data_IF_585857387594
#
_entry.id   IF_585857387594
#
_cell.length_a   1.000
_cell.length_b   1.000
_cell.length_c   1.000
_cell.angle_alpha   90.00
_cell.angle_beta   90.00
_cell.angle_gamma   90.00
#
_symmetry.space_group_name_H-M   'P 1'
#
loop_
_entity.id
_entity.type
_entity.pdbx_description
1 polymer ?
#
# COMPACT_ATOMS: atom_id res chain seq x y z
N UNK A 1 7.37 32.18 26.83
CA UNK A 1 7.19 31.54 25.44
C UNK A 1 5.33 31.14 24.83
N UNK A 2 4.72 31.80 24.08
CA UNK A 2 3.72 31.32 24.10
C UNK A 2 3.25 29.40 23.80
N UNK A 3 2.23 29.16 23.93
CA UNK A 3 1.97 28.02 23.58
C UNK A 3 1.55 28.25 22.24
N UNK A 4 2.27 26.86 21.64
CA UNK A 4 2.70 26.69 20.05
C UNK A 4 3.82 26.86 19.43
N UNK A 5 4.68 28.06 20.42
CA UNK A 5 6.34 28.11 19.73
C UNK A 5 6.94 27.32 19.70
N UNK A 6 6.39 26.05 19.91
CA UNK A 6 7.31 24.85 19.94
C UNK A 6 7.07 23.96 18.62
N UNK A 7 6.05 24.37 17.65
CA UNK A 7 5.36 23.98 16.77
C UNK A 7 6.49 24.34 15.87
N UNK A 8 7.55 23.54 14.57
CA UNK A 8 7.95 24.23 13.46
C UNK A 8 7.37 22.91 12.34
N UNK A 9 7.26 23.56 11.16
CA UNK A 9 6.68 23.37 10.17
C UNK A 9 7.96 22.74 9.32
N UNK A 10 8.79 22.03 8.96
CA UNK A 10 9.80 22.16 7.86
C UNK A 10 9.60 22.04 6.53
N UNK A 11 8.39 21.52 6.44
CA UNK A 11 7.61 21.59 5.23
C UNK A 11 8.01 19.69 4.39
N UNK A 12 7.37 19.79 3.41
CA UNK A 12 8.21 18.37 2.53
C UNK A 12 9.79 18.35 2.49
N UNK A 13 9.96 16.79 3.22
CA UNK A 13 11.49 16.71 3.08
C UNK A 13 11.72 16.27 1.57
N UNK A 14 13.32 16.60 1.06
CA UNK A 14 13.77 15.78 -0.07
C UNK A 14 13.65 14.18 -0.15
N UNK A 15 13.48 13.77 -1.35
CA UNK A 15 13.68 12.30 -1.25
C UNK A 15 14.38 11.84 -1.01
N UNK A 16 15.36 11.10 0.02
CA UNK A 16 16.47 10.43 0.23
C UNK A 16 17.47 11.93 0.79
N UNK A 17 16.92 12.88 1.33
CA UNK A 17 18.02 13.65 1.63
C UNK A 17 18.14 13.28 3.33
N UNK A 18 19.62 13.57 3.89
CA UNK A 18 20.04 13.13 5.24
C UNK A 18 19.76 14.39 5.98
N UNK A 19 18.95 14.66 6.54
CA UNK A 19 17.86 16.01 7.18
C UNK A 19 18.55 15.92 8.51
N UNK A 20 19.85 16.79 8.72
CA UNK A 20 20.15 17.27 10.68
C UNK A 20 18.65 18.20 11.22
N UNK A 21 18.50 17.69 12.77
CA UNK A 21 17.92 18.81 13.86
C UNK A 21 18.97 18.37 15.23
N UNK A 22 18.15 19.50 15.57
CA UNK A 22 18.79 19.76 17.27
C UNK A 22 17.62 20.39 17.88
N UNK A 23 17.74 20.18 19.10
CA UNK A 23 17.01 20.74 20.10
C UNK A 23 17.54 21.77 20.80
N UNK A 24 17.90 23.31 20.86
CA UNK A 24 18.30 24.37 22.09
C UNK A 24 17.41 24.57 22.73
N UNK A 25 18.26 24.73 24.29
CA UNK A 25 17.69 25.07 25.21
C UNK A 25 17.80 26.17 25.75
N UNK A 26 16.75 27.43 25.27
CA UNK A 26 17.04 29.07 25.61
C UNK A 26 16.48 29.22 26.66
N UNK A 27 17.41 29.99 27.59
CA UNK A 27 17.36 30.59 28.86
C UNK A 27 17.69 32.22 28.37
N UNK A 28 17.30 33.20 29.72
CA UNK A 28 17.40 34.58 29.20
C UNK A 28 18.62 34.96 29.46
N UNK A 29 19.84 34.43 29.56
CA UNK A 29 20.75 34.87 29.86
C UNK A 29 22.19 34.07 28.57
N UNK A 30 21.82 32.71 28.00
CA UNK A 30 21.89 32.00 27.46
C UNK A 30 21.30 30.63 26.51
N UNK A 31 21.72 30.38 25.27
CA UNK A 31 21.09 29.29 25.24
C UNK A 31 21.85 28.01 24.86
N UNK A 32 21.58 27.12 25.63
CA UNK A 32 22.47 25.55 25.49
C UNK A 32 21.65 24.70 24.41
N UNK A 33 22.82 24.44 23.47
CA UNK A 33 22.58 24.16 22.34
C UNK A 33 23.18 22.48 22.52
N UNK A 34 21.64 21.47 21.43
CA UNK A 34 21.39 20.12 22.00
C UNK A 34 22.63 19.30 21.05
N UNK A 35 21.94 18.10 21.53
CA UNK A 35 22.95 17.30 20.20
C UNK A 35 22.59 17.04 18.29
N UNK A 36 22.85 17.22 18.12
CA UNK A 36 22.78 17.03 16.64
C UNK A 36 22.29 15.96 16.05
N UNK A 37 21.21 15.52 15.49
CA UNK A 37 20.65 14.67 15.05
C UNK A 37 20.26 14.29 14.11
N UNK A 38 20.46 12.88 13.44
CA UNK A 38 19.91 13.17 11.86
C UNK A 38 19.42 11.85 11.35
N UNK A 39 18.43 12.13 10.34
CA UNK A 39 17.88 10.67 9.85
C UNK A 39 17.74 11.10 8.09
N UNK A 40 17.70 9.98 7.06
CA UNK A 40 17.62 9.75 5.66
C UNK A 40 16.20 9.86 5.60
N UNK A 41 15.18 11.19 4.92
CA UNK A 41 14.07 10.54 3.99
C UNK A 41 14.14 9.89 3.22
N UNK A 42 12.59 8.76 3.31
CA UNK A 42 12.50 8.14 2.35
C UNK A 42 13.05 8.45 1.01
N UNK A 43 13.27 7.48 -0.02
CA UNK A 43 13.68 7.72 -1.58
C UNK A 43 12.54 7.30 -2.09
N UNK A 44 11.30 7.21 -1.81
CA UNK A 44 9.76 6.79 -2.24
C UNK A 44 8.76 7.51 -1.66
N UNK A 45 7.74 7.45 -2.22
CA UNK A 45 6.46 8.13 -1.96
C UNK A 45 5.16 6.68 -1.79
N UNK A 46 5.25 6.69 0.03
CA UNK A 46 4.47 5.54 0.17
C UNK A 46 2.80 6.35 -0.25
N UNK A 47 2.30 4.87 -0.72
CA UNK A 47 0.65 4.90 -1.52
C UNK A 47 0.33 4.20 0.13
N UNK A 48 0.58 2.77 0.52
CA UNK A 48 -0.04 2.00 1.88
C UNK A 48 1.12 1.30 1.99
N UNK A 49 1.72 1.03 3.21
CA UNK A 49 2.53 0.06 4.12
C UNK A 49 2.06 -0.72 5.13
N UNK A 50 0.42 -0.62 4.91
CA UNK A 50 -0.21 -1.55 5.83
C UNK A 50 -0.17 -1.04 7.36
N UNK A 51 0.80 -0.40 7.53
CA UNK A 51 1.30 0.06 9.32
C UNK A 51 -0.07 0.44 9.87
N UNK A 52 -1.05 1.15 9.19
CA UNK A 52 -2.02 2.17 10.23
C UNK A 52 -3.03 1.34 10.40
N UNK A 53 -3.55 -0.01 10.16
CA UNK A 53 -4.57 -1.21 10.37
C UNK A 53 -4.50 -1.51 11.64
N UNK A 54 -5.30 -1.29 12.75
CA UNK A 54 -5.22 -2.05 13.60
C UNK A 54 -6.37 -2.86 14.28
N UNK A 55 -6.62 -3.30 15.53
CA UNK A 55 -7.85 -4.92 15.69
C UNK A 55 -8.83 -4.23 16.36
N UNK A 56 -8.81 -2.87 16.54
CA UNK A 56 -10.49 -2.36 16.89
C UNK A 56 -11.09 -2.20 16.22
N UNK A 57 -12.32 -2.95 16.92
CA UNK A 57 -13.39 -2.85 16.36
C UNK A 57 -14.35 -1.77 16.43
N UNK A 58 -15.07 -1.09 15.18
CA UNK A 58 -16.62 -0.58 16.05
C UNK A 58 -17.16 -0.82 16.98
N UNK A 59 -17.99 -0.20 17.35
CA UNK A 59 -18.24 1.60 17.38
C UNK A 59 -16.97 2.14 18.07
N UNK A 60 -15.80 1.90 18.22
CA UNK A 60 -14.69 3.05 18.58
C UNK A 60 -14.51 3.89 17.46
N UNK A 61 -14.17 5.00 18.31
CA UNK A 61 -13.43 6.17 17.01
C UNK A 61 -11.72 5.94 16.56
N UNK A 62 -11.72 4.72 17.29
CA UNK A 62 -9.93 4.64 16.96
C UNK A 62 -10.35 3.48 15.75
N UNK A 63 -10.67 2.98 15.60
CA UNK A 63 -11.39 1.64 14.54
C UNK A 63 -10.46 2.04 12.98
N UNK A 64 -9.50 1.15 12.87
CA UNK A 64 -9.28 0.98 11.43
C UNK A 64 -8.85 -0.42 10.89
N UNK A 65 -9.84 -1.02 10.74
CA UNK A 65 -9.60 -2.01 10.21
C UNK A 65 -9.06 -2.57 8.53
N UNK A 66 -8.22 -2.86 8.32
CA UNK A 66 -8.03 -3.17 6.97
C UNK A 66 -9.12 -3.50 5.57
N UNK A 67 -10.13 -4.39 6.26
CA UNK A 67 -11.12 -4.95 5.13
C UNK A 67 -12.02 -3.84 5.27
N UNK A 68 -12.36 -2.83 5.92
CA UNK A 68 -13.26 -1.54 6.11
C UNK A 68 -12.51 -0.29 5.06
N UNK A 69 -11.50 -0.72 4.89
CA UNK A 69 -10.68 0.48 3.73
C UNK A 69 -10.19 0.04 2.71
N UNK A 70 -9.97 -1.19 2.48
CA UNK A 70 -9.81 -2.07 1.24
C UNK A 70 -10.91 -2.82 0.80
N UNK A 71 -11.92 -1.92 0.11
CA UNK A 71 -13.22 -2.79 -0.02
C UNK A 71 -12.56 -3.93 -0.83
N UNK A 72 -12.81 -5.21 -0.61
CA UNK A 72 -13.07 -6.36 -0.99
C UNK A 72 -14.15 -7.04 -1.93
N UNK A 73 -14.38 -8.51 -1.37
CA UNK A 73 -15.39 -9.30 -2.32
C UNK A 73 -16.78 -9.82 -1.05
N UNK A 74 -16.18 -9.21 0.10
CA UNK A 74 -17.20 -9.61 1.04
C UNK A 74 -18.86 -8.96 1.04
N UNK A 75 -20.01 -9.88 1.14
CA UNK A 75 -21.11 -9.99 0.81
C UNK A 75 -21.52 -9.98 -0.19
N UNK A 76 -20.30 -10.28 -1.85
CA UNK A 76 -20.48 -9.91 -3.01
C UNK A 76 -20.82 -11.65 -3.49
N UNK A 77 -21.47 -11.66 -4.71
CA UNK A 77 -21.70 -13.48 -5.55
C UNK A 77 -20.48 -12.98 -6.32
N UNK A 78 -19.98 -11.80 -7.01
CA UNK A 78 -19.01 -11.67 -8.38
C UNK A 78 -18.04 -11.80 -7.68
N UNK A 79 -17.34 -10.97 -6.44
CA UNK A 79 -15.75 -11.09 -6.53
C UNK A 79 -15.53 -11.86 -5.19
N UNK A 80 -14.30 -12.62 -6.46
CA UNK A 80 -14.06 -13.70 -4.51
C UNK A 80 -12.93 -13.30 -3.84
N UNK A 81 -12.25 -11.75 -3.72
CA UNK A 81 -11.53 -11.31 -2.76
C UNK A 81 -11.61 -11.36 -1.25
N UNK A 82 -11.32 -11.57 -0.34
CA UNK A 82 -11.18 -11.95 0.99
C UNK A 82 -9.82 -10.58 1.84
N UNK A 83 -9.89 -9.35 1.86
CA UNK A 83 -9.03 -8.94 3.04
C UNK A 83 -8.68 -8.94 4.01
N UNK A 84 -7.83 -9.42 4.70
CA UNK A 84 -7.89 -9.14 6.37
C UNK A 84 -8.26 -10.65 6.62
N UNK A 85 -7.96 -11.15 8.17
CA UNK A 85 -8.53 -12.09 8.82
C UNK A 85 -9.80 -12.03 9.57
N UNK A 86 -10.82 -13.08 9.89
CA UNK A 86 -11.87 -13.11 10.09
C UNK A 86 -11.94 -12.57 11.35
N UNK A 87 -10.73 -12.91 11.81
CA UNK A 87 -10.92 -12.32 13.75
C UNK A 87 -9.41 -11.83 14.26
N UNK A 88 -8.90 -10.68 14.97
CA UNK A 88 -8.08 -10.30 15.16
C UNK A 88 -6.65 -11.41 15.71
N UNK A 89 -5.41 -10.66 14.88
CA UNK A 89 -5.11 -9.77 14.09
C UNK A 89 -5.47 -9.64 13.02
N UNK A 90 -6.14 -8.47 12.47
CA UNK A 90 -6.76 -8.20 11.61
C UNK A 90 -5.83 -8.31 9.97
N UNK A 91 -4.84 -7.82 10.41
CA UNK A 91 -3.82 -8.50 9.56
C UNK A 91 -2.94 -9.34 9.92
N UNK A 92 -1.66 -9.56 9.02
CA UNK A 92 -1.12 -10.83 8.76
C UNK A 92 0.29 -10.02 9.77
N UNK A 93 0.89 -10.65 10.84
CA UNK A 93 1.68 -10.06 11.93
C UNK A 93 3.41 -11.42 11.53
N UNK A 94 2.79 -12.31 10.70
CA UNK A 94 4.04 -13.41 10.63
C UNK A 94 4.59 -13.30 9.24
N UNK A 95 4.00 -13.52 8.49
CA UNK A 95 3.91 -13.46 7.09
C UNK A 95 3.87 -11.99 6.49
N UNK A 96 5.38 -10.86 6.70
CA UNK A 96 5.68 -9.79 6.85
C UNK A 96 6.59 -8.97 5.66
N UNK A 97 6.70 -8.38 4.78
CA UNK A 97 7.71 -7.93 4.14
C UNK A 97 8.65 -6.72 4.97
N UNK A 98 8.35 -6.03 5.17
CA UNK A 98 8.14 -4.28 5.65
C UNK A 98 7.39 -4.04 6.89
N UNK A 99 7.69 -3.61 7.82
CA UNK A 99 7.18 -2.97 9.45
C UNK A 99 6.81 -4.37 10.36
N UNK A 100 5.61 -3.92 10.56
CA UNK A 100 5.02 -5.31 11.40
C UNK A 100 3.94 -5.92 11.26
N UNK A 101 3.12 -5.46 9.87
CA UNK A 101 2.02 -6.30 9.03
C UNK A 101 1.89 -6.20 7.67
N UNK A 102 1.46 -6.98 7.39
CA UNK A 102 1.02 -7.00 5.92
C UNK A 102 -0.16 -7.55 5.62
N UNK A 103 -1.15 -7.15 3.95
CA UNK A 103 -2.42 -7.40 4.04
C UNK A 103 -2.26 -8.53 3.51
N UNK A 104 -2.90 -9.71 4.23
CA UNK A 104 -3.49 -11.10 3.87
C UNK A 104 -4.54 -11.03 2.83
N UNK A 105 -4.58 -11.54 1.55
CA UNK A 105 -4.89 -11.42 0.64
C UNK A 105 -5.70 -13.38 -0.07
N UNK A 106 -7.06 -13.53 0.41
CA UNK A 106 -7.41 -14.84 0.14
C UNK A 106 -8.65 -14.42 -1.65
N UNK A 107 -8.27 -15.03 -2.35
CA UNK A 107 -8.81 -15.30 -3.83
C UNK A 107 -9.47 -16.53 -4.07
N UNK A 108 -11.05 -16.60 -4.51
CA UNK A 108 -11.29 -18.03 -5.14
C UNK A 108 -12.31 -17.08 -6.42
N UNK A 109 -11.35 -17.35 -7.17
CA UNK A 109 -11.76 -17.13 -8.80
C UNK A 109 -12.66 -18.22 -9.53
N UNK A 110 -13.31 -19.06 -8.54
CA UNK A 110 -14.33 -19.74 -9.21
C UNK A 110 -15.79 -19.51 -10.10
N UNK A 111 -15.35 -19.29 -10.91
CA UNK A 111 -16.52 -18.04 -11.46
C UNK A 111 -16.69 -16.72 -11.12
N UNK A 112 -15.43 -16.43 -10.94
CA UNK A 112 -15.11 -14.72 -10.28
C UNK A 112 -14.25 -13.84 -11.08
N UNK A 113 -13.24 -12.81 -10.74
CA UNK A 113 -12.58 -12.24 -10.33
C UNK A 113 -12.37 -11.75 -9.15
N UNK A 114 -11.10 -11.87 -8.58
CA UNK A 114 -10.65 -11.65 -7.18
C UNK A 114 -10.37 -9.81 -7.02
N UNK A 115 -11.17 -9.03 -6.21
CA UNK A 115 -10.07 -7.69 -6.75
C UNK A 115 -10.55 -6.82 -5.02
N UNK A 116 -9.11 -6.75 -4.67
CA UNK A 116 -9.35 -5.59 -3.25
C UNK A 116 -9.06 -3.82 -3.66
N UNK A 117 -10.24 -3.36 -3.50
CA UNK A 117 -10.07 -1.66 -3.88
C UNK A 117 -9.83 -0.53 -2.75
N UNK A 118 -8.50 -0.09 -2.58
CA UNK A 118 -8.50 1.89 -1.83
C UNK A 118 -9.01 2.87 -2.59
N UNK A 119 -9.81 3.26 -1.67
CA UNK A 119 -9.92 4.97 -2.36
C UNK A 119 -8.88 5.73 -1.89
N UNK A 120 -7.85 6.54 -2.64
CA UNK A 120 -7.00 7.35 -1.99
C UNK A 120 -7.37 8.88 -2.07
N UNK A 121 -6.56 8.80 -0.50
CA UNK A 121 -7.21 10.01 0.13
C UNK A 121 -5.42 10.95 -0.27
N UNK A 122 -4.60 10.25 0.32
CA UNK A 122 -3.46 10.86 -0.23
C UNK A 122 -2.47 9.36 -0.57
N UNK A 123 -1.13 9.71 -1.13
CA UNK A 123 -1.38 10.67 -2.76
C UNK A 123 -2.07 9.96 -3.62
N UNK A 124 -2.74 11.21 -4.51
CA UNK A 124 -3.13 11.40 -5.81
C UNK A 124 -2.62 12.05 -6.63
N UNK A 125 -1.25 12.95 -6.33
CA UNK A 125 -0.83 13.34 -7.72
C UNK A 125 0.42 12.05 -7.85
N UNK A 126 0.55 11.45 -8.87
CA UNK A 126 1.08 10.57 -8.96
C UNK A 126 2.31 10.80 -9.95
N UNK A 127 2.61 12.21 -10.18
CA UNK A 127 3.58 13.10 -10.88
C UNK A 127 4.62 13.57 -10.04
N UNK A 128 4.04 13.83 -8.45
CA UNK A 128 5.03 14.61 -7.79
C UNK A 128 6.21 13.50 -7.76
N UNK A 129 7.27 14.79 -7.13
CA UNK A 129 9.04 13.95 -6.80
C UNK A 129 9.41 13.33 -8.19
N UNK A 130 8.49 13.34 -9.38
CA UNK A 130 8.88 12.81 -10.46
C UNK A 130 9.00 11.52 -10.63
N UNK A 131 8.27 10.94 -9.86
CA UNK A 131 7.83 9.40 -9.43
C UNK A 131 7.33 8.46 -10.77
N UNK A 132 8.38 7.57 -11.29
CA UNK A 132 7.72 7.07 -12.87
C UNK A 132 7.67 5.52 -12.50
N UNK A 133 7.50 5.05 -11.58
CA UNK A 133 7.34 3.68 -11.41
C UNK A 133 6.25 3.37 -9.91
N UNK A 134 5.32 2.73 -10.14
CA UNK A 134 5.13 1.96 -9.08
C UNK A 134 5.56 0.88 -8.18
N UNK A 135 5.64 0.33 -7.38
CA UNK A 135 6.04 -0.56 -6.78
C UNK A 135 5.48 -1.27 -5.57
N UNK A 136 5.07 -2.57 -5.34
CA UNK A 136 4.83 -3.14 -4.31
C UNK A 136 5.24 -4.34 -4.45
N UNK A 137 5.30 -4.79 -3.08
CA UNK A 137 6.07 -6.51 -2.28
C UNK A 137 4.43 -7.41 -2.22
N UNK A 138 4.86 -8.70 -2.94
CA UNK A 138 3.76 -9.58 -2.53
C UNK A 138 4.91 -10.65 -2.72
N UNK A 139 4.03 -11.81 -2.27
CA UNK A 139 3.89 -13.25 -1.78
C UNK A 139 2.57 -14.34 -1.77
N UNK A 140 2.68 -15.16 -2.44
CA UNK A 140 2.30 -16.25 -2.87
C UNK A 140 2.68 -17.49 -1.89
N UNK A 141 1.64 -18.56 -2.81
CA UNK A 141 2.53 -20.21 -1.83
C UNK A 141 2.44 -21.29 -3.61
N UNK A 142 3.72 -21.64 -2.99
CA UNK A 142 3.26 -22.70 -4.28
C UNK A 142 2.10 -23.83 -4.64
N UNK A 143 1.52 -23.66 -3.60
CA UNK A 143 0.30 -24.58 -3.30
C UNK A 143 -0.93 -24.03 -3.91
N UNK A 144 -0.69 -22.63 -3.77
CA UNK A 144 -1.75 -21.67 -5.25
C UNK A 144 -2.77 -22.43 -6.24
N UNK A 145 -3.35 -21.94 -6.77
CA UNK A 145 -3.70 -22.26 -7.89
C UNK A 145 -3.48 -20.99 -8.54
N UNK A 146 -2.99 -21.51 -9.98
CA UNK A 146 -2.13 -20.36 -11.06
C UNK A 146 -3.27 -19.42 -11.46
N UNK A 147 -2.88 -18.02 -11.15
CA UNK A 147 -4.07 -17.18 -12.08
C UNK A 147 -2.85 -15.36 -12.12
N UNK A 148 -3.44 -14.67 -13.02
CA UNK A 148 -2.85 -13.74 -13.21
C UNK A 148 -2.93 -12.87 -11.83
N UNK A 149 -2.02 -11.86 -11.68
CA UNK A 149 -1.92 -10.55 -10.62
C UNK A 149 -1.75 -9.63 -11.42
N UNK A 150 -2.89 -8.07 -11.28
CA UNK A 150 -3.07 -7.00 -11.70
C UNK A 150 -3.03 -5.84 -10.52
N UNK A 151 -2.36 -4.81 -11.32
CA UNK A 151 -2.97 -3.29 -10.48
C UNK A 151 -4.00 -2.63 -11.61
N UNK A 152 -4.80 -2.09 -10.74
CA UNK A 152 -5.66 -1.46 -11.62
C UNK A 152 -5.44 0.35 -11.06
N UNK A 153 -5.52 1.65 -11.90
CA UNK A 153 -5.69 2.83 -11.67
C UNK A 153 -6.76 3.10 -12.00
N UNK A 154 -7.32 3.56 -11.18
CA UNK A 154 -8.84 4.13 -11.56
C UNK A 154 -9.89 3.31 -12.62
N UNK A 155 -9.55 2.08 -12.44
CA UNK A 155 -10.06 1.07 -13.14
C UNK A 155 -9.76 0.37 -14.29
N UNK A 156 -8.49 0.91 -14.39
CA UNK A 156 -7.69 0.96 -15.97
C UNK A 156 -6.63 -0.30 -15.58
N UNK A 157 -6.62 -1.61 -15.97
CA UNK A 157 -5.52 -3.07 -15.40
C UNK A 157 -3.86 -3.11 -16.04
N UNK A 158 -3.52 -3.08 -15.34
CA UNK A 158 -1.88 -3.57 -16.02
C UNK A 158 -1.51 -5.03 -15.17
N UNK A 159 -1.11 -5.98 -15.91
CA UNK A 159 -1.17 -7.13 -15.51
C UNK A 159 -0.10 -7.60 -14.99
N UNK A 160 0.83 -8.25 -14.03
CA UNK A 160 2.00 -9.00 -14.19
C UNK A 160 2.41 -9.92 -15.42
N UNK A 161 3.80 -9.80 -15.70
CA UNK A 161 3.75 -10.72 -16.81
C UNK A 161 3.82 -11.86 -17.03
N UNK A 162 4.15 -12.60 -15.41
CA UNK A 162 3.91 -13.65 -15.75
C UNK A 162 2.46 -13.88 -14.76
N UNK A 163 1.64 -15.33 -16.12
CA UNK A 163 0.30 -15.68 -15.62
C UNK A 163 0.12 -16.66 -14.78
N UNK A 164 1.20 -17.22 -13.52
CA UNK A 164 1.34 -18.50 -12.66
C UNK A 164 1.94 -16.95 -11.48
N UNK A 165 2.03 -16.12 -11.31
CA UNK A 165 2.92 -15.33 -10.50
C UNK A 165 2.10 -15.29 -8.74
N UNK A 166 0.92 -15.89 -8.88
CA UNK A 166 0.29 -16.28 -7.21
C UNK A 166 1.02 -17.07 -6.52
N UNK A 167 1.93 -18.32 -7.68
CA UNK A 167 2.47 -19.66 -6.86
C UNK A 167 4.01 -19.06 -6.60
N UNK A 168 4.74 -17.93 -6.51
CA UNK A 168 5.69 -17.17 -6.13
C UNK A 168 5.53 -17.32 -4.44
N UNK A 169 6.27 -17.95 -4.09
CA UNK A 169 6.47 -18.46 -2.29
C UNK A 169 7.16 -17.55 -2.00
N UNK A 170 7.83 -16.79 -2.29
CA UNK A 170 8.84 -15.68 -1.45
C UNK A 170 8.25 -13.76 -1.72
N UNK A 171 8.98 -13.33 -0.75
CA UNK A 171 8.37 -11.92 -0.87
C UNK A 171 9.17 -11.67 -1.86
N UNK A 172 8.36 -10.64 -3.38
CA UNK A 172 9.21 -10.47 -4.60
C UNK A 172 8.51 -9.23 -4.55
N UNK A 173 9.19 -8.08 -5.27
CA UNK A 173 8.95 -6.70 -5.51
C UNK A 173 8.56 -7.11 -6.97
N UNK A 174 7.24 -5.99 -7.46
CA UNK A 174 7.08 -5.91 -8.61
C UNK A 174 6.82 -4.39 -8.95
N UNK A 175 8.05 -3.94 -9.92
CA UNK A 175 7.84 -2.86 -10.20
C UNK A 175 7.35 -2.78 -11.54
N UNK A 176 6.41 -1.46 -11.72
CA UNK A 176 5.27 -1.21 -12.93
C UNK A 176 5.91 -0.31 -13.60
N UNK A 177 6.13 0.40 -14.92
CA UNK A 177 6.23 1.74 -15.17
C UNK A 177 4.96 1.92 -15.90
N UNK A 178 4.80 3.52 -14.88
CA UNK A 178 3.35 3.91 -14.42
C UNK A 178 3.13 4.49 -16.44
N UNK A 179 4.02 4.52 -17.02
CA UNK A 179 3.30 4.27 -18.67
C UNK A 179 2.87 3.60 -19.07
N UNK A 180 2.71 2.84 -18.25
CA UNK A 180 1.76 1.41 -18.84
C UNK A 180 0.29 1.85 -18.42
N UNK A 181 -0.29 2.90 -17.58
CA UNK A 181 -1.42 3.10 -16.95
C UNK A 181 -1.86 4.58 -17.97
N UNK A 182 -0.42 5.37 -18.11
CA UNK A 182 -0.87 6.32 -19.31
C UNK A 182 -1.16 6.66 -20.55
N UNK A 183 -0.36 5.19 -21.05
CA UNK A 183 -0.97 4.73 -22.86
C UNK A 183 -2.35 4.05 -22.83
N UNK A 184 -2.77 3.66 -21.50
CA UNK A 184 -4.38 3.57 -21.38
C UNK A 184 -5.55 4.73 -21.46
N UNK A 185 -4.98 5.87 -20.60
CA UNK A 185 -5.54 7.32 -20.74
C UNK A 185 -5.37 7.61 -19.51
N UNK A 186 -4.68 6.67 -18.07
CA UNK A 186 -4.69 7.49 -16.79
C UNK A 186 -4.32 9.13 -16.46
N UNK A 187 -5.05 9.23 -15.66
CA UNK A 187 -4.58 10.72 -15.78
C UNK A 187 -3.76 10.62 -13.95
N UNK A 188 -1.86 10.65 -13.65
CA UNK A 188 -1.98 9.88 -13.25
C UNK A 188 -1.14 11.51 -11.79
N UNK A 189 -1.98 12.79 -12.46
CA UNK A 189 -2.31 13.50 -11.73
C UNK A 189 -3.37 13.98 -10.62
N UNK A 190 -4.00 13.04 -10.94
CA UNK A 190 -5.50 12.90 -10.02
C UNK A 190 -5.80 10.97 -9.99
N UNK A 191 -5.18 10.32 -9.51
CA UNK A 191 -5.14 9.05 -9.20
C UNK A 191 -6.67 8.87 -7.71
N UNK A 192 -7.71 8.04 -8.59
CA UNK A 192 -8.91 8.07 -7.38
C UNK A 192 -8.77 6.80 -6.48
N UNK A 193 -8.04 5.61 -7.11
CA UNK A 193 -8.30 4.10 -6.78
C UNK A 193 -7.22 3.97 -7.23
N UNK A 194 -6.65 2.60 -6.54
CA UNK A 194 -5.89 1.41 -6.77
C UNK A 194 -6.49 0.25 -6.25
N UNK A 195 -6.64 -0.29 -7.14
CA UNK A 195 -6.96 -1.95 -7.47
C UNK A 195 -6.31 -3.37 -7.51
N UNK A 196 -5.81 -4.11 -6.42
CA UNK A 196 -5.04 -5.43 -6.20
C UNK A 196 -6.05 -6.38 -6.85
N UNK A 197 -5.79 -6.97 -8.10
CA UNK A 197 -6.62 -8.03 -8.61
C UNK A 197 -5.98 -9.36 -9.12
N UNK A 198 -6.61 -10.29 -8.86
CA UNK A 198 -6.48 -11.63 -9.13
C UNK A 198 -7.83 -11.93 -10.10
N UNK A 199 -7.04 -12.42 -11.35
CA UNK A 199 -7.62 -13.18 -12.52
C UNK A 199 -7.68 -12.04 -13.37
N UNK A 200 -8.95 -11.96 -14.66
CA UNK A 200 -9.01 -11.53 -15.40
C UNK A 200 -9.88 -10.33 -15.46
N UNK A 201 -9.91 -9.02 -15.03
CA UNK A 201 -10.73 -8.01 -14.79
C UNK A 201 -11.83 -8.12 -15.95
N UNK A 202 -13.04 -8.02 -15.13
CA UNK A 202 -14.03 -8.33 -16.07
C UNK A 202 -14.75 -8.91 -16.79
N UNK A 203 -13.69 -10.81 -16.65
CA UNK A 203 -13.77 -11.50 -17.48
C UNK A 203 -13.44 -12.96 -16.85
N UNK A 204 -14.81 -13.32 -15.53
CA UNK A 204 -14.30 -14.68 -14.72
C UNK A 204 -14.66 -15.17 -15.41
N UNK A 205 -13.67 -16.27 -15.60
CA UNK A 205 -12.88 -17.50 -15.73
C UNK A 205 -13.01 -19.14 -14.78
N UNK A 206 -13.19 -20.20 -15.01
CA UNK A 206 -12.76 -20.81 -14.29
C UNK A 206 -11.45 -20.64 -14.05
N UNK A 207 -11.36 -20.13 -12.55
CA UNK A 207 -9.92 -20.45 -12.09
C UNK A 207 -10.26 -20.91 -10.63
N UNK A 208 -9.26 -21.12 -9.69
CA UNK A 208 -8.80 -21.50 -8.28
C UNK A 208 -9.04 -20.57 -7.32
N UNK A 209 -8.41 -21.16 -6.11
CA UNK A 209 -8.13 -20.52 -4.90
C UNK A 209 -6.72 -20.23 -4.38
N UNK A 210 -6.67 -19.25 -3.53
CA UNK A 210 -5.24 -19.62 -3.14
C UNK A 210 -5.31 -17.93 -2.14
N UNK A 211 -4.14 -18.08 -1.04
CA UNK A 211 -3.80 -16.73 -0.07
C UNK A 211 -2.35 -15.88 -0.70
N UNK A 212 -2.58 -14.67 -0.69
CA UNK A 212 -1.32 -13.30 -1.01
C UNK A 212 -1.16 -12.93 -0.01
N UNK A 213 -0.06 -12.33 0.34
CA UNK A 213 0.52 -11.11 1.03
C UNK A 213 0.44 -10.37 0.06
N UNK A 214 0.66 -8.77 0.66
CA UNK A 214 1.14 -7.86 -0.04
C UNK A 214 1.88 -6.65 1.03
N UNK A 215 2.61 -5.95 0.66
CA UNK A 215 3.02 -5.22 1.52
C UNK A 215 4.21 -4.42 0.60
N UNK A 216 4.06 -3.18 1.52
CA UNK A 216 4.90 -1.49 0.90
C UNK A 216 4.52 -1.46 -1.00
N UNK A 217 3.33 -0.54 -0.54
CA UNK A 217 2.91 -0.06 -2.15
C UNK A 217 3.52 1.45 -1.73
N UNK A 218 4.18 1.70 -3.39
CA UNK A 218 5.12 2.75 -3.10
C UNK A 218 5.31 3.41 -4.08
N UNK A 219 5.61 4.64 -4.63
CA UNK A 219 5.89 5.58 -6.24
C UNK A 219 7.64 5.59 -5.88
N UNK A 220 7.81 5.25 -6.72
CA UNK A 220 9.23 5.27 -6.99
C UNK A 220 10.25 6.09 -8.69
N UNK A 221 11.05 6.21 -8.25
CA UNK A 221 11.69 7.14 -9.51
C UNK A 221 12.52 5.92 -10.61
#
# INVERSE_FOLDING_TARGET
KALGSESHDPGKLALGATCHWRVDAVYPADTVKGLLWSFTAADFIGVDDFESYNDVDPPDAASNRIFDIWIDGFGTTTNGALVGNDLPPYAEQIIVHGGAQSMPYRYDNTGKTSEATLTLVHPRDWTEEGATKLSLWFRGNSGNAADWMYVALDGVPVYHDDPAVTRTGSWTEWVIDLTRFTDQGVNLADVNTITIGIGTKGSPAAGGAGTMYFDDIRLIL
#
